data_IF_931292202145
#
_entry.id   IF_931292202145
#
_cell.length_a   1.000
_cell.length_b   1.000
_cell.length_c   1.000
_cell.angle_alpha   90.00
_cell.angle_beta   90.00
_cell.angle_gamma   90.00
#
_symmetry.space_group_name_H-M   'P 1'
#
loop_
_entity.id
_entity.type
_entity.pdbx_description
1 polymer ?
#
# COMPACT_ATOMS: atom_id res chain seq x y z
N UNK A 1 11.92 -16.16 -30.75
CA UNK A 1 10.77 -16.03 -30.10
C UNK A 1 10.81 -16.08 -28.58
N UNK A 2 10.80 -15.17 -27.85
CA UNK A 2 10.53 -14.83 -26.21
C UNK A 2 9.30 -15.03 -25.98
N UNK A 3 9.33 -16.20 -25.46
CA UNK A 3 7.92 -16.39 -24.67
C UNK A 3 7.60 -14.91 -23.73
N UNK A 4 6.90 -14.63 -23.55
CA UNK A 4 6.58 -13.81 -22.73
C UNK A 4 6.34 -14.56 -21.17
N UNK A 5 6.72 -14.89 -20.18
CA UNK A 5 6.40 -15.61 -19.47
C UNK A 5 5.25 -14.35 -18.63
N UNK A 6 3.71 -15.65 -18.58
CA UNK A 6 2.56 -14.68 -18.44
C UNK A 6 2.51 -15.26 -16.18
N UNK A 7 2.38 -14.35 -16.00
CA UNK A 7 2.04 -14.36 -14.40
C UNK A 7 0.78 -14.05 -14.46
N UNK A 8 -0.06 -15.66 -14.11
CA UNK A 8 -1.48 -15.36 -13.65
C UNK A 8 -1.34 -14.59 -12.52
N UNK A 9 -2.25 -13.26 -12.37
CA UNK A 9 -2.65 -12.61 -11.50
C UNK A 9 -3.28 -13.11 -10.27
N UNK A 10 -3.21 -12.99 -9.17
CA UNK A 10 -4.02 -13.90 -7.83
C UNK A 10 -5.33 -12.84 -7.87
N UNK A 11 -6.24 -14.22 -8.26
CA UNK A 11 -7.40 -13.46 -8.10
C UNK A 11 -7.96 -14.25 -6.56
N UNK A 12 -8.79 -13.49 -5.94
CA UNK A 12 -10.09 -13.95 -5.06
C UNK A 12 -10.99 -12.83 -4.54
N UNK A 13 -11.46 -12.86 -3.10
CA UNK A 13 -12.71 -12.64 -2.26
C UNK A 13 -11.69 -11.35 -1.92
N UNK A 14 -12.55 -9.87 -2.42
CA UNK A 14 -11.80 -8.74 -1.82
C UNK A 14 -12.74 -8.05 -1.18
N UNK A 15 -12.36 -7.29 0.30
CA UNK A 15 -13.41 -6.13 0.46
C UNK A 15 -13.61 -4.84 -0.19
N UNK A 16 -12.66 -4.75 -0.96
CA UNK A 16 -12.60 -3.93 -2.00
C UNK A 16 -12.53 -2.37 -1.75
N UNK A 17 -12.69 -2.18 -0.29
CA UNK A 17 -12.86 -0.88 0.65
C UNK A 17 -12.08 -0.39 1.52
N UNK A 18 -11.02 -1.59 1.83
CA UNK A 18 -10.53 -1.96 2.99
C UNK A 18 -9.48 -0.90 3.66
N UNK A 19 -9.68 0.00 4.62
CA UNK A 19 -9.24 1.00 5.09
C UNK A 19 -9.43 1.04 6.88
N UNK A 20 -8.79 1.84 7.49
CA UNK A 20 -8.86 1.74 9.17
C UNK A 20 -10.40 2.07 9.06
N UNK A 21 -11.03 3.08 8.61
CA UNK A 21 -12.15 3.45 8.92
C UNK A 21 -13.24 2.53 8.65
N UNK A 22 -12.80 1.22 8.38
CA UNK A 22 -13.93 0.02 8.03
C UNK A 22 -13.66 -0.70 9.25
N UNK A 23 -12.65 -0.82 10.25
CA UNK A 23 -12.58 -1.12 11.38
C UNK A 23 -12.95 -1.09 12.35
N UNK A 24 -13.89 -1.49 13.03
CA UNK A 24 -14.76 -1.35 14.41
C UNK A 24 -13.38 -2.09 15.30
N UNK A 25 -13.13 -1.47 16.40
CA UNK A 25 -12.01 -1.52 17.68
C UNK A 25 -13.22 -1.50 18.93
N UNK A 26 -13.03 -2.40 19.33
CA UNK A 26 -14.00 -2.63 20.73
C UNK A 26 -12.74 -3.03 21.82
N UNK A 27 -12.91 -2.77 22.62
CA UNK A 27 -12.17 -3.04 24.15
C UNK A 27 -12.43 -4.44 24.94
N UNK A 28 -12.25 -5.33 24.57
CA UNK A 28 -12.85 -6.59 25.12
C UNK A 28 -13.47 -7.36 23.85
N UNK A 29 -13.30 -7.27 22.90
CA UNK A 29 -13.95 -7.84 21.77
C UNK A 29 -12.67 -7.96 20.79
N UNK A 30 -12.61 -8.91 19.83
CA UNK A 30 -12.13 -8.87 18.59
C UNK A 30 -12.19 -7.57 17.83
N UNK A 31 -11.41 -7.59 16.32
CA UNK A 31 -11.49 -6.26 15.31
C UNK A 31 -12.56 -7.08 14.67
N UNK A 32 -13.15 -5.52 14.05
CA UNK A 32 -14.78 -6.09 13.32
C UNK A 32 -14.50 -5.35 12.09
N UNK A 33 -14.75 -6.02 10.94
CA UNK A 33 -14.58 -5.57 9.48
C UNK A 33 -15.67 -5.13 9.25
N UNK A 34 -16.17 -4.05 8.70
CA UNK A 34 -17.46 -3.39 8.35
C UNK A 34 -17.81 -2.71 6.81
N UNK A 35 -18.97 -2.50 6.31
CA UNK A 35 -18.85 -2.07 5.30
C UNK A 35 -18.33 -2.97 4.02
N UNK A 36 -19.20 -3.82 3.74
CA UNK A 36 -19.22 -4.98 2.23
C UNK A 36 -19.78 -4.13 0.90
N UNK A 37 -20.01 -3.38 0.82
CA UNK A 37 -20.15 -2.55 -0.57
C UNK A 37 -20.30 -2.53 -1.57
N UNK A 38 -18.24 -2.63 -1.40
CA UNK A 38 -17.58 -2.74 -2.44
C UNK A 38 -16.62 -3.98 -2.72
N UNK A 39 -17.46 -5.40 -1.71
CA UNK A 39 -16.78 -6.24 -1.59
C UNK A 39 -16.66 -7.41 -3.69
N UNK A 40 -16.22 -7.92 -4.02
CA UNK A 40 -16.15 -8.67 -4.97
C UNK A 40 -15.26 -10.23 -4.79
N UNK A 41 -16.02 -11.08 -5.24
CA UNK A 41 -15.87 -12.13 -5.39
C UNK A 41 -14.25 -12.95 -6.11
N UNK A 42 -14.32 -11.95 -7.27
CA UNK A 42 -13.27 -11.86 -8.11
C UNK A 42 -12.44 -10.88 -8.49
N UNK A 43 -11.67 -10.36 -7.71
CA UNK A 43 -10.49 -9.33 -7.89
C UNK A 43 -8.64 -9.68 -7.34
N UNK A 44 -8.46 -8.83 -8.24
CA UNK A 44 -7.20 -9.17 -7.31
C UNK A 44 -6.79 -8.95 -5.68
N UNK A 45 -5.98 -9.87 -5.09
CA UNK A 45 -6.10 -10.12 -3.85
C UNK A 45 -5.25 -8.82 -3.13
N UNK A 46 -4.25 -8.77 -3.96
CA UNK A 46 -3.61 -7.25 -3.53
C UNK A 46 -4.38 -5.60 -3.06
N UNK A 47 -5.70 -5.95 -4.00
CA UNK A 47 -6.50 -4.58 -3.78
C UNK A 47 -6.48 -4.23 -2.34
N UNK A 48 -6.94 -4.83 -1.22
CA UNK A 48 -7.29 -4.77 0.04
C UNK A 48 -5.70 -4.42 0.95
N UNK A 49 -4.44 -4.90 0.68
CA UNK A 49 -3.49 -4.53 0.99
C UNK A 49 -2.90 -3.26 0.81
N UNK A 50 -3.22 -3.14 -0.43
CA UNK A 50 -2.55 -1.35 -1.00
C UNK A 50 -3.04 -0.71 -0.68
N UNK A 51 -4.58 -1.06 -0.79
CA UNK A 51 -5.54 0.37 0.04
C UNK A 51 -5.11 0.54 1.24
N UNK A 52 -4.91 -0.52 2.26
CA UNK A 52 -4.61 -0.22 3.73
C UNK A 52 -2.88 0.69 3.39
N UNK A 53 -1.99 0.18 2.87
CA UNK A 53 -1.12 0.63 3.04
C UNK A 53 -1.06 2.27 2.66
N UNK A 54 -1.58 2.67 1.42
CA UNK A 54 -2.25 4.03 0.85
C UNK A 54 -2.56 5.10 2.18
N UNK A 55 -3.75 4.12 3.13
CA UNK A 55 -4.30 4.60 4.13
C UNK A 55 -3.10 4.59 5.09
N UNK A 56 -2.33 3.90 5.41
CA UNK A 56 -0.86 4.56 6.37
C UNK A 56 0.06 5.14 6.06
N UNK A 57 0.62 5.35 4.88
CA UNK A 57 1.16 6.28 4.04
C UNK A 57 1.01 7.21 3.94
N UNK A 58 -0.27 7.56 3.57
CA UNK A 58 -0.68 9.22 3.23
C UNK A 58 -2.14 9.58 3.49
N UNK A 59 -3.45 8.85 3.65
CA UNK A 59 -4.51 9.37 3.53
C UNK A 59 -4.84 9.57 5.42
N UNK A 60 -4.31 8.66 5.99
CA UNK A 60 -4.23 9.00 7.48
C UNK A 60 -3.01 9.62 8.54
N UNK A 61 -2.34 10.07 7.27
CA UNK A 61 -1.13 10.47 7.63
C UNK A 61 -1.45 12.12 8.61
N UNK A 62 -0.77 12.69 9.62
CA UNK A 62 -0.81 14.07 10.38
C UNK A 62 0.04 14.64 9.35
N UNK A 63 -0.55 16.26 9.04
CA UNK A 63 0.06 17.08 8.62
C UNK A 63 1.64 18.14 9.02
N UNK A 64 1.40 17.51 10.45
CA UNK A 64 2.41 18.38 11.42
C UNK A 64 3.88 17.45 11.10
N UNK A 65 4.06 16.65 9.98
CA UNK A 65 5.53 15.85 9.96
C UNK A 65 6.06 16.54 9.37
N UNK A 66 7.37 16.71 9.46
CA UNK A 66 8.48 17.37 8.87
C UNK A 66 9.30 16.99 7.82
N UNK A 67 9.40 17.39 6.58
CA UNK A 67 10.13 16.88 4.93
C UNK A 67 10.88 15.74 5.71
N UNK A 68 12.44 16.33 6.48
CA UNK A 68 13.15 15.03 6.54
C UNK A 68 13.04 14.07 6.87
N UNK A 69 11.87 13.60 7.97
CA UNK A 69 11.34 12.81 8.39
C UNK A 69 9.99 11.67 7.55
N UNK A 70 9.24 12.88 6.75
CA UNK A 70 8.13 12.44 5.59
C UNK A 70 8.67 11.51 4.84
N UNK A 71 10.33 12.21 4.03
CA UNK A 71 10.87 11.90 2.34
C UNK A 71 11.39 10.16 2.48
N UNK A 72 11.91 10.17 4.03
CA UNK A 72 12.69 8.93 3.69
C UNK A 72 11.57 7.21 4.34
N UNK A 73 10.87 7.72 4.78
CA UNK A 73 9.26 7.12 5.16
C UNK A 73 8.41 7.17 3.99
N UNK A 74 7.99 7.67 2.45
CA UNK A 74 7.47 7.73 1.87
C UNK A 74 8.03 7.12 0.34
N UNK A 75 9.72 7.15 0.38
CA UNK A 75 10.41 6.88 -0.57
C UNK A 75 10.97 5.10 0.05
N UNK A 76 10.84 4.61 1.04
CA UNK A 76 10.84 3.34 1.45
C UNK A 76 9.53 2.76 0.51
N UNK A 77 9.78 2.41 -0.79
CA UNK A 77 8.71 1.86 -1.15
C UNK A 77 9.10 0.11 -2.21
N UNK A 78 10.53 -0.45 -2.13
CA UNK A 78 11.11 -1.72 -2.33
C UNK A 78 10.46 -2.83 -1.46
N UNK A 79 10.30 -3.10 -2.36
CA UNK A 79 9.71 -4.92 -1.26
C UNK A 79 10.75 -5.45 -0.10
N UNK A 80 11.97 -5.44 -0.75
CA UNK A 80 12.85 -6.55 0.19
C UNK A 80 13.57 -5.27 0.81
N UNK A 81 13.35 -3.96 0.95
CA UNK A 81 13.96 -3.26 1.58
C UNK A 81 13.28 -2.26 3.10
N UNK A 82 14.47 -2.38 4.04
CA UNK A 82 13.99 -2.00 5.28
C UNK A 82 13.34 -1.07 5.80
N UNK A 83 12.28 -1.07 6.50
CA UNK A 83 12.16 0.26 7.22
C UNK A 83 13.15 1.24 7.68
N UNK A 84 12.78 2.73 7.33
CA UNK A 84 14.26 3.92 7.62
C UNK A 84 14.45 3.72 9.01
N UNK A 85 15.17 3.68 9.81
CA UNK A 85 15.80 3.46 11.29
C UNK A 85 15.88 4.85 12.00
N UNK A 86 16.02 6.04 11.21
CA UNK A 86 15.93 7.51 11.62
C UNK A 86 14.65 8.22 11.73
N UNK A 87 13.46 7.52 12.31
CA UNK A 87 12.23 7.90 11.57
C UNK A 87 12.14 8.11 13.03
N UNK A 88 10.98 9.47 13.20
CA UNK A 88 10.19 9.54 14.67
C UNK A 88 9.11 8.55 15.02
N UNK A 89 9.50 8.24 16.52
CA UNK A 89 8.34 7.73 17.00
C UNK A 89 7.14 7.07 15.95
N UNK A 90 6.26 8.03 15.75
CA UNK A 90 4.86 8.03 15.18
C UNK A 90 5.39 7.87 13.62
N UNK A 91 6.44 7.94 13.00
CA UNK A 91 6.70 7.49 12.28
C UNK A 91 7.26 5.61 12.10
N UNK A 92 7.78 5.63 12.79
CA UNK A 92 8.30 4.23 12.82
C UNK A 92 6.65 3.55 13.50
N UNK A 93 6.00 3.39 14.30
CA UNK A 93 4.72 2.91 13.98
C UNK A 93 3.94 2.62 13.06
N UNK A 94 4.41 3.70 12.17
CA UNK A 94 2.96 3.79 10.56
C UNK A 94 4.30 2.64 10.27
N UNK A 95 5.51 2.57 10.12
CA UNK A 95 6.20 2.28 8.97
C UNK A 95 6.02 0.48 9.66
N UNK A 96 6.16 0.13 10.84
CA UNK A 96 5.63 -1.01 11.66
C UNK A 96 4.08 -1.46 10.65
N UNK A 97 3.41 -0.81 10.93
CA UNK A 97 1.75 -1.13 10.47
C UNK A 97 2.09 -1.51 8.75
N UNK A 98 3.13 -0.83 7.94
CA UNK A 98 3.05 -1.28 6.47
C UNK A 98 3.86 -3.17 6.31
N UNK A 99 4.95 -2.45 7.35
CA UNK A 99 5.59 -4.01 7.57
C UNK A 99 4.86 -5.61 7.79
N UNK A 100 4.02 -5.33 8.83
CA UNK A 100 2.51 -5.61 8.77
C UNK A 100 1.66 -5.85 7.83
N UNK A 101 1.54 -5.35 7.39
CA UNK A 101 0.85 -5.18 5.69
C UNK A 101 1.37 -5.91 4.85
N UNK A 102 2.53 -5.71 4.61
CA UNK A 102 3.30 -6.19 4.01
C UNK A 102 3.60 -8.32 3.91
N UNK A 103 4.08 -8.46 5.17
CA UNK A 103 3.72 -9.86 6.01
C UNK A 103 2.67 -10.59 5.43
N UNK A 104 0.85 -9.76 5.68
CA UNK A 104 -0.07 -10.18 6.04
C UNK A 104 -0.30 -10.50 3.62
N UNK A 105 0.05 -9.84 3.41
CA UNK A 105 0.62 -10.04 1.36
C UNK A 105 1.16 -11.29 1.53
N UNK A 106 2.46 -11.56 2.27
CA UNK A 106 2.88 -12.73 2.07
C UNK A 106 2.96 -13.73 2.06
N UNK A 107 1.61 -13.84 3.41
CA UNK A 107 0.72 -14.88 3.75
C UNK A 107 -0.05 -15.19 2.98
N UNK A 108 -0.87 -14.38 1.90
CA UNK A 108 -1.85 -14.28 1.09
C UNK A 108 -1.50 -14.72 -0.23
N UNK A 109 -0.52 -14.12 -0.59
CA UNK A 109 0.42 -14.32 -1.70
C UNK A 109 1.41 -15.45 -2.18
N UNK A 110 2.19 -15.82 -1.42
CA UNK A 110 2.88 -17.06 -1.09
C UNK A 110 4.59 -15.99 -1.30
N UNK A 111 5.67 -16.81 -1.31
CA UNK A 111 6.81 -16.48 -0.97
C UNK A 111 7.27 -15.98 -2.45
N UNK A 112 7.06 -17.16 -3.54
CA UNK A 112 7.50 -16.79 -4.63
C UNK A 112 7.36 -15.86 -5.59
N UNK A 113 6.13 -15.32 -5.07
CA UNK A 113 5.40 -13.83 -5.44
C UNK A 113 6.19 -12.85 -6.28
N UNK A 114 6.14 -12.33 -7.63
CA UNK A 114 6.78 -11.45 -7.90
C UNK A 114 6.06 -10.05 -7.41
N UNK A 115 6.71 -9.84 -6.42
CA UNK A 115 6.47 -8.43 -5.85
C UNK A 115 5.92 -7.13 -6.41
N UNK A 116 7.08 -6.92 -7.08
CA UNK A 116 7.09 -6.00 -8.19
C UNK A 116 5.66 -5.60 -8.57
N UNK A 117 4.97 -7.02 -9.50
CA UNK A 117 4.07 -6.73 -10.53
C UNK A 117 3.03 -7.33 -9.91
N UNK A 118 2.63 -7.99 -8.48
CA UNK A 118 1.67 -8.57 -7.99
C UNK A 118 1.29 -7.76 -7.01
N UNK A 119 2.22 -6.94 -6.74
CA UNK A 119 1.62 -5.63 -5.46
C UNK A 119 2.63 -4.13 -5.95
N UNK A 120 3.44 -3.99 -6.06
CA UNK A 120 4.07 -2.65 -6.45
C UNK A 120 3.23 -2.03 -7.55
N UNK A 121 2.83 -2.62 -8.51
CA UNK A 121 1.59 -2.37 -9.79
C UNK A 121 0.52 -2.01 -8.99
N UNK A 122 -0.39 -2.73 -8.35
CA UNK A 122 -1.76 -2.28 -7.79
C UNK A 122 -1.12 -1.37 -6.89
N UNK A 123 -0.43 -1.13 -6.35
CA UNK A 123 -0.21 -0.10 -4.76
C UNK A 123 -0.03 1.20 -6.02
N UNK A 124 1.05 1.43 -6.81
CA UNK A 124 0.90 2.30 -8.12
C UNK A 124 -0.35 3.09 -8.48
N UNK A 125 -1.01 2.38 -9.36
CA UNK A 125 -1.95 2.01 -9.68
C UNK A 125 -3.25 2.72 -8.74
N UNK A 126 -3.57 2.24 -7.37
CA UNK A 126 -4.47 2.47 -6.26
C UNK A 126 -3.81 4.10 -6.00
N UNK A 127 -2.59 3.99 -5.38
CA UNK A 127 -2.05 5.21 -5.19
C UNK A 127 -2.05 6.36 -5.76
N UNK A 128 -2.16 6.15 -7.30
CA UNK A 128 -2.38 7.00 -8.64
C UNK A 128 -3.58 7.74 -8.55
N UNK A 129 -4.55 6.43 -8.64
CA UNK A 129 -6.23 6.79 -8.85
C UNK A 129 -6.39 7.99 -7.17
N UNK A 130 -5.78 7.19 -6.26
CA UNK A 130 -6.06 8.31 -4.94
C UNK A 130 -6.02 9.61 -5.16
N UNK A 131 -4.58 9.57 -5.75
CA UNK A 131 -4.04 11.28 -5.50
C UNK A 131 -5.21 11.78 -6.83
N UNK A 132 -5.59 11.19 -7.72
CA UNK A 132 -6.06 11.62 -9.09
C UNK A 132 -7.66 12.09 -9.00
N UNK A 133 -8.55 10.99 -7.64
CA UNK A 133 -9.83 11.18 -8.02
C UNK A 133 -10.40 11.95 -6.61
N UNK A 134 -9.74 12.22 -5.29
CA UNK A 134 -9.35 12.14 -4.36
C UNK A 134 -9.31 13.97 -3.61
N UNK A 135 -10.07 14.68 -3.89
CA UNK A 135 -9.35 16.45 -4.51
C UNK A 135 -8.25 16.74 -3.20
N UNK A 136 -8.74 15.84 -2.15
CA UNK A 136 -7.85 16.44 -0.51
C UNK A 136 -6.79 15.80 -0.56
N UNK A 137 -6.40 15.22 -1.77
CA UNK A 137 -4.61 14.70 -1.78
C UNK A 137 -4.11 15.24 -2.71
N UNK A 138 -4.45 15.77 -3.54
CA UNK A 138 -3.46 16.65 -4.58
C UNK A 138 -2.44 17.75 -4.27
N UNK A 139 -2.69 18.20 -3.15
CA UNK A 139 -1.61 18.78 -2.47
C UNK A 139 -1.05 18.36 -1.16
N UNK A 140 -1.11 17.12 -1.02
CA UNK A 140 -0.59 16.28 0.33
C UNK A 140 0.91 15.88 -0.53
N UNK A 141 2.01 16.41 0.03
CA UNK A 141 3.22 15.99 -0.13
C UNK A 141 3.44 14.62 0.21
N UNK A 142 2.54 13.78 0.86
CA UNK A 142 3.02 12.51 1.62
C UNK A 142 2.61 11.60 0.11
N UNK A 143 1.40 12.11 -0.58
CA UNK A 143 0.83 10.94 -1.55
C UNK A 143 1.47 11.28 -2.58
N UNK A 144 1.72 12.30 -3.16
CA UNK A 144 2.53 13.24 -3.86
C UNK A 144 4.14 12.20 -4.45
N UNK A 145 5.00 12.68 -3.12
CA UNK A 145 6.09 12.05 -3.25
C UNK A 145 5.97 10.13 -3.00
N UNK A 146 5.05 9.66 -2.88
CA UNK A 146 5.07 8.50 -3.07
C UNK A 146 4.55 8.11 -3.87
N UNK A 147 3.62 8.56 -4.93
CA UNK A 147 3.31 8.04 -6.24
C UNK A 147 4.44 8.04 -7.31
N UNK A 148 5.13 9.30 -7.35
CA UNK A 148 6.44 9.81 -7.64
C UNK A 148 7.70 8.54 -7.91
N UNK A 149 7.77 8.45 -6.18
CA UNK A 149 8.54 7.36 -5.68
C UNK A 149 8.77 6.09 -6.50
N UNK A 150 6.98 5.33 -6.34
CA UNK A 150 6.95 4.82 -6.89
C UNK A 150 6.77 4.34 -8.61
N UNK A 151 6.36 5.21 -8.66
CA UNK A 151 6.57 5.73 -10.49
C UNK A 151 7.86 5.55 -10.92
N UNK A 152 9.25 6.38 -9.98
CA UNK A 152 10.51 5.79 -10.56
C UNK A 152 11.19 4.17 -10.35
N UNK A 153 10.67 3.56 -9.00
CA UNK A 153 11.12 2.30 -8.76
C UNK A 153 10.70 1.33 -9.78
N UNK A 154 9.22 1.51 -10.59
CA UNK A 154 8.67 0.84 -11.31
C UNK A 154 9.17 0.88 -12.49
N UNK A 155 9.56 2.35 -13.23
CA UNK A 155 10.53 2.45 -14.33
C UNK A 155 11.55 1.67 -14.44
N UNK A 156 12.54 1.69 -13.14
CA UNK A 156 13.91 0.85 -13.03
C UNK A 156 13.79 -0.40 -13.27
N UNK A 157 12.76 -1.03 -12.43
CA UNK A 157 12.29 -1.92 -12.35
C UNK A 157 11.86 -3.05 -13.33
N UNK A 158 10.65 -2.83 -13.91
CA UNK A 158 9.79 -3.18 -15.14
C UNK A 158 11.12 -2.65 -16.65
N UNK A 159 12.19 -1.86 -16.56
CA UNK A 159 12.85 -1.70 -17.85
C UNK A 159 11.94 -0.59 -18.44
N UNK A 160 10.88 -0.01 -18.06
CA UNK A 160 10.23 0.97 -19.03
C UNK A 160 10.70 2.56 -19.41
#
# INVERSE_FOLDING_TARGET
>A
QLKAKTWPMRLGVVHGDLHPGNIILRTGEPPAIIDFGWSKDLAHVAKDYVLMECNIRFLTLRPQVGESQLEPFVKWVAWDEKAPGTLIKYLQQRAQLVECVREQATTALGADTNWNQEYLVPLFLTAFGLLRYAPQLGHQSAAVLFVESLARHLADVLKL
#
